data_IF_888815212219
#
_entry.id   IF_888815212219
#
_cell.length_a   1.000
_cell.length_b   1.000
_cell.length_c   1.000
_cell.angle_alpha   90.00
_cell.angle_beta   90.00
_cell.angle_gamma   90.00
#
_symmetry.space_group_name_H-M   'P 1'
#
loop_
_entity.id
_entity.type
_entity.pdbx_description
1 polymer ?
#
# COMPACT_ATOMS: atom_id res chain seq x y z
N UNK A 1 -56.19 -15.57 -10.29
CA UNK A 1 -54.52 -15.36 -9.72
C UNK A 1 -53.68 -15.96 -10.14
N UNK A 2 -52.80 -15.31 -10.88
CA UNK A 2 -51.78 -15.88 -11.69
C UNK A 2 -50.44 -15.77 -11.03
N UNK A 3 -49.60 -16.56 -9.92
CA UNK A 3 -48.60 -16.16 -9.38
C UNK A 3 -47.32 -16.05 -10.80
N UNK A 4 -46.97 -15.15 -10.69
CA UNK A 4 -45.53 -14.72 -11.55
C UNK A 4 -44.85 -15.32 -10.49
N UNK A 5 -43.75 -16.16 -10.73
CA UNK A 5 -42.53 -16.85 -10.41
C UNK A 5 -41.53 -15.71 -10.84
N UNK A 6 -40.71 -14.76 -9.87
CA UNK A 6 -39.80 -13.81 -10.69
C UNK A 6 -38.23 -15.18 -10.26
N UNK A 7 -37.99 -15.60 -11.21
CA UNK A 7 -36.35 -15.91 -10.98
C UNK A 7 -35.13 -15.16 -11.22
N UNK A 8 -34.89 -15.13 -10.09
CA UNK A 8 -33.33 -14.19 -10.00
C UNK A 8 -32.23 -14.61 -10.35
N UNK A 9 -31.55 -14.63 -11.72
CA UNK A 9 -30.40 -14.87 -12.60
C UNK A 9 -29.83 -14.36 -11.60
N UNK A 10 -28.87 -14.80 -10.89
CA UNK A 10 -27.67 -14.15 -10.31
C UNK A 10 -26.54 -14.37 -11.66
N UNK A 11 -26.48 -13.09 -12.22
CA UNK A 11 -25.01 -12.85 -12.96
C UNK A 11 -23.61 -12.86 -12.07
N UNK A 12 -23.02 -14.19 -12.07
CA UNK A 12 -21.91 -13.99 -11.37
C UNK A 12 -20.65 -13.65 -12.46
N UNK A 13 -20.79 -12.19 -12.23
CA UNK A 13 -19.59 -11.01 -13.41
C UNK A 13 -18.28 -11.62 -12.58
N UNK A 14 -17.76 -13.06 -13.28
CA UNK A 14 -16.27 -13.50 -12.73
C UNK A 14 -15.68 -12.73 -13.55
N UNK A 15 -14.55 -12.08 -12.66
CA UNK A 15 -13.98 -10.82 -14.06
C UNK A 15 -12.35 -12.03 -14.05
N UNK A 16 -12.41 -12.43 -14.95
CA UNK A 16 -10.98 -13.50 -15.34
C UNK A 16 -10.09 -12.87 -14.66
N UNK A 17 -9.50 -13.66 -13.71
CA UNK A 17 -7.93 -13.15 -13.44
C UNK A 17 -7.19 -13.66 -15.02
N UNK A 18 -6.41 -12.38 -14.95
CA UNK A 18 -5.06 -12.95 -16.03
C UNK A 18 -4.54 -13.54 -16.03
N UNK A 19 -4.06 -14.65 -17.14
CA UNK A 19 -3.25 -15.51 -17.00
C UNK A 19 -1.34 -15.10 -16.67
N UNK A 20 -1.19 -16.04 -16.57
CA UNK A 20 0.43 -15.30 -16.57
C UNK A 20 1.46 -15.33 -17.92
N UNK A 21 0.58 -16.01 -19.22
CA UNK A 21 1.32 -15.81 -20.44
C UNK A 21 0.83 -14.30 -20.72
N UNK A 22 -0.46 -13.96 -21.01
CA UNK A 22 -1.17 -12.54 -20.51
C UNK A 22 -0.08 -11.61 -20.26
N UNK A 23 0.19 -11.23 -18.74
CA UNK A 23 0.58 -10.34 -18.01
C UNK A 23 1.72 -10.35 -18.77
N UNK A 24 2.23 -11.60 -19.23
CA UNK A 24 3.83 -11.63 -19.34
C UNK A 24 3.79 -10.73 -21.10
N UNK A 25 3.01 -11.10 -21.93
CA UNK A 25 2.51 -10.41 -22.87
C UNK A 25 2.38 -9.12 -22.88
N UNK A 26 1.80 -8.35 -22.09
CA UNK A 26 1.30 -7.16 -21.87
C UNK A 26 2.80 -6.23 -21.35
N UNK A 27 3.39 -6.84 -20.20
CA UNK A 27 5.16 -6.43 -20.21
C UNK A 27 5.98 -6.70 -20.87
N UNK A 28 5.57 -7.12 -21.51
CA UNK A 28 6.34 -7.42 -22.97
C UNK A 28 6.05 -6.18 -24.52
N UNK A 29 4.78 -6.07 -24.42
CA UNK A 29 4.31 -5.89 -25.71
C UNK A 29 5.29 -5.82 -26.48
N UNK A 30 5.52 -7.08 -27.57
CA UNK A 30 6.06 -7.39 -28.35
C UNK A 30 5.62 -8.47 -28.89
N UNK A 31 4.78 -8.42 -29.89
CA UNK A 31 4.23 -9.59 -30.70
C UNK A 31 5.68 -10.68 -31.63
N UNK A 32 6.48 -10.25 -31.93
CA UNK A 32 7.67 -10.85 -32.71
C UNK A 32 8.23 -11.94 -31.23
N UNK A 33 7.83 -11.78 -29.77
CA UNK A 33 8.23 -12.68 -29.04
C UNK A 33 6.86 -13.52 -28.46
N UNK A 34 6.15 -13.20 -28.64
CA UNK A 34 5.02 -14.49 -28.63
C UNK A 34 5.30 -15.70 -28.67
N UNK A 35 5.70 -16.19 -29.77
CA UNK A 35 5.97 -17.96 -29.38
C UNK A 35 6.90 -17.99 -28.47
N UNK A 36 7.83 -17.44 -28.42
CA UNK A 36 8.94 -17.45 -27.15
C UNK A 36 8.00 -17.39 -25.60
N UNK A 37 7.01 -16.70 -25.32
CA UNK A 37 6.11 -16.65 -24.84
C UNK A 37 5.56 -17.40 -24.35
N UNK A 38 4.67 -17.97 -25.28
CA UNK A 38 4.20 -18.94 -24.83
C UNK A 38 4.51 -20.44 -24.32
N UNK A 39 6.08 -20.41 -24.81
CA UNK A 39 6.32 -21.61 -24.90
C UNK A 39 7.04 -21.43 -23.26
N UNK A 40 7.19 -20.58 -22.69
CA UNK A 40 7.62 -20.08 -21.22
C UNK A 40 6.52 -20.56 -20.24
N UNK A 41 5.35 -19.74 -20.50
CA UNK A 41 4.22 -19.59 -19.75
C UNK A 41 2.69 -19.98 -19.75
N UNK A 42 2.71 -20.97 -20.87
CA UNK A 42 1.28 -22.07 -21.22
C UNK A 42 0.98 -22.85 -20.59
N UNK A 43 2.37 -23.37 -19.71
CA UNK A 43 1.78 -24.85 -19.33
C UNK A 43 2.21 -24.89 -17.86
N UNK A 44 2.59 -23.75 -17.09
CA UNK A 44 2.71 -23.41 -15.74
C UNK A 44 1.53 -22.43 -15.26
N UNK A 45 1.48 -22.58 -14.20
CA UNK A 45 0.46 -22.27 -13.33
C UNK A 45 0.98 -21.21 -12.11
N UNK A 46 1.77 -19.73 -12.93
CA UNK A 46 2.40 -18.61 -12.22
C UNK A 46 2.05 -18.11 -11.21
N UNK A 47 1.18 -18.82 -10.13
CA UNK A 47 -0.04 -18.24 -8.85
C UNK A 47 1.25 -17.89 -7.22
N UNK A 48 1.13 -16.55 -6.71
CA UNK A 48 1.48 -16.65 -5.63
C UNK A 48 0.63 -17.21 -4.41
N UNK A 49 1.18 -17.04 -3.07
CA UNK A 49 0.78 -17.60 -1.68
C UNK A 49 -1.18 -16.92 -1.75
N UNK A 50 -1.35 -15.45 -2.22
CA UNK A 50 -2.06 -14.88 -2.32
C UNK A 50 -2.79 -15.32 -3.23
N UNK A 51 -2.95 -16.28 -4.08
CA UNK A 51 -4.08 -17.12 -5.30
C UNK A 51 -4.02 -15.84 -6.62
N UNK A 52 -2.95 -14.76 -6.61
CA UNK A 52 -2.96 -13.52 -7.29
C UNK A 52 -1.79 -14.45 -8.59
N UNK A 53 -1.60 -14.04 -9.91
CA UNK A 53 -0.30 -14.44 -11.06
C UNK A 53 1.11 -13.71 -10.03
N UNK A 54 1.83 -14.55 -10.17
CA UNK A 54 3.14 -14.38 -9.48
C UNK A 54 4.08 -13.17 -10.01
N UNK A 55 3.92 -12.18 -10.08
CA UNK A 55 4.70 -10.73 -11.21
C UNK A 55 5.31 -10.82 -10.92
N UNK A 56 5.91 -11.40 -9.90
CA UNK A 56 7.69 -11.29 -9.92
C UNK A 56 8.44 -12.19 -10.13
N UNK A 57 7.84 -13.19 -10.04
CA UNK A 57 8.21 -14.70 -11.28
C UNK A 57 8.26 -14.58 -12.26
N UNK A 58 7.33 -14.19 -13.25
CA UNK A 58 7.62 -13.30 -14.41
C UNK A 58 8.00 -12.39 -14.74
N UNK A 59 8.39 -11.64 -13.99
CA UNK A 59 9.31 -9.98 -14.58
C UNK A 59 11.02 -11.15 -14.29
N UNK A 60 11.24 -11.89 -13.17
CA UNK A 60 12.54 -12.92 -13.25
C UNK A 60 13.31 -13.66 -14.50
N UNK A 61 11.52 -14.25 -15.12
CA UNK A 61 12.06 -15.31 -16.52
C UNK A 61 11.85 -14.37 -17.79
N UNK A 62 11.58 -13.05 -17.51
CA UNK A 62 11.73 -11.82 -18.34
C UNK A 62 12.49 -11.34 -18.45
N UNK A 63 13.29 -10.96 -17.25
CA UNK A 63 14.96 -10.46 -17.48
C UNK A 63 15.86 -11.81 -17.53
N UNK A 64 15.80 -12.56 -17.22
CA UNK A 64 16.60 -13.79 -17.66
C UNK A 64 16.62 -14.25 -19.02
N UNK A 65 15.53 -14.29 -19.38
CA UNK A 65 15.56 -14.56 -20.99
C UNK A 65 15.48 -13.30 -21.93
N UNK A 66 16.48 -12.12 -21.81
CA UNK A 66 16.49 -11.10 -22.32
C UNK A 66 15.32 -10.29 -22.56
N UNK A 67 13.71 -10.47 -22.59
CA UNK A 67 12.45 -10.33 -22.98
C UNK A 67 11.94 -9.61 -22.50
N UNK A 68 12.52 -8.74 -21.32
CA UNK A 68 12.46 -7.45 -20.76
C UNK A 68 13.82 -6.54 -20.17
N UNK A 69 13.60 -5.57 -20.49
CA UNK A 69 15.33 -5.02 -20.08
C UNK A 69 14.26 -3.83 -19.44
N UNK A 70 14.91 -3.38 -17.77
CA UNK A 70 14.40 -2.51 -17.12
C UNK A 70 15.57 -1.70 -16.77
N UNK A 71 16.55 -1.52 -17.31
CA UNK A 71 18.11 -0.36 -17.23
C UNK A 71 18.22 0.12 -18.60
N UNK A 72 18.51 1.56 -18.69
CA UNK A 72 18.70 1.72 -19.87
C UNK A 72 20.53 2.86 -19.20
N UNK A 73 20.88 2.97 -20.41
CA UNK A 73 22.93 3.36 -20.07
C UNK A 73 23.23 4.83 -19.55
N UNK A 74 21.30 5.26 -19.54
CA UNK A 74 21.70 7.03 -19.21
C UNK A 74 20.28 7.59 -18.73
N UNK A 75 20.23 8.42 -17.74
CA UNK A 75 18.95 8.52 -17.48
C UNK A 75 18.26 9.26 -18.27
N UNK A 76 17.00 8.82 -17.97
CA UNK A 76 15.93 8.98 -18.79
C UNK A 76 14.40 9.34 -18.11
N UNK A 77 13.87 10.30 -18.94
CA UNK A 77 12.09 10.68 -18.12
C UNK A 77 11.35 9.90 -18.47
N UNK A 78 11.15 9.09 -17.50
CA UNK A 78 10.00 7.72 -17.78
C UNK A 78 8.53 8.13 -16.89
N UNK A 79 7.57 7.45 -17.39
CA UNK A 79 6.63 7.57 -17.20
C UNK A 79 5.97 6.61 -16.32
N UNK A 80 5.04 6.25 -15.49
CA UNK A 80 4.12 5.52 -14.48
C UNK A 80 3.16 5.78 -14.32
N UNK A 81 2.22 5.30 -14.50
CA UNK A 81 0.93 5.15 -14.61
C UNK A 81 0.29 3.92 -13.81
N UNK A 82 -0.66 4.63 -12.64
CA UNK A 82 -1.17 3.84 -11.13
C UNK A 82 -2.60 4.47 -11.72
N UNK A 83 -3.34 2.98 -11.53
CA UNK A 83 -4.97 2.93 -11.48
C UNK A 83 -5.62 1.96 -10.70
N UNK A 84 -6.01 2.75 -9.74
CA UNK A 84 -7.41 1.70 -8.84
C UNK A 84 -8.19 2.39 -8.51
N UNK A 85 -9.40 1.41 -7.99
CA UNK A 85 -10.29 1.42 -7.68
C UNK A 85 -10.12 1.52 -6.03
N UNK A 86 -9.81 3.12 -5.33
CA UNK A 86 -9.21 2.66 -3.78
C UNK A 86 -9.54 4.20 -3.31
N UNK A 87 -9.53 4.68 -1.49
CA UNK A 87 -9.88 5.77 -1.28
C UNK A 87 -8.24 6.06 -1.55
N UNK A 88 -8.43 7.77 -2.15
CA UNK A 88 -7.12 8.58 -2.35
C UNK A 88 -5.73 8.79 -1.39
N UNK A 89 -6.61 8.41 0.11
CA UNK A 89 -5.43 9.21 1.17
C UNK A 89 -4.69 7.64 1.29
N UNK A 90 -4.89 6.38 1.19
CA UNK A 90 -4.27 5.48 1.33
C UNK A 90 -3.92 5.23 0.21
N UNK A 91 -4.33 5.40 -0.99
CA UNK A 91 -3.27 4.98 -2.33
C UNK A 91 -2.23 5.86 -2.19
N UNK A 92 -2.41 7.15 -2.55
CA UNK A 92 -1.29 7.99 -2.52
C UNK A 92 -0.57 7.84 -1.31
N UNK A 93 -0.57 7.34 -0.33
CA UNK A 93 0.18 7.19 0.98
C UNK A 93 1.28 5.70 0.52
N UNK A 94 0.38 4.40 0.04
CA UNK A 94 0.80 3.39 -0.26
C UNK A 94 1.77 3.42 -1.85
N UNK A 95 1.19 4.03 -2.63
CA UNK A 95 2.15 4.08 -3.70
C UNK A 95 3.31 5.03 -3.53
N UNK A 96 3.30 6.38 -3.02
CA UNK A 96 4.54 7.12 -2.52
C UNK A 96 5.62 6.30 -1.95
N UNK A 97 5.22 5.47 -0.54
CA UNK A 97 6.09 4.63 0.40
C UNK A 97 6.67 3.29 -0.49
N UNK A 98 5.61 2.85 -1.36
CA UNK A 98 6.52 2.22 -1.91
C UNK A 98 8.02 2.40 -3.20
N UNK A 99 7.12 3.65 -4.06
CA UNK A 99 8.41 4.09 -4.95
C UNK A 99 9.25 4.54 -4.17
N UNK A 100 9.37 5.16 -2.97
CA UNK A 100 10.59 5.58 -2.62
C UNK A 100 11.18 4.67 -1.90
N UNK A 101 10.39 3.65 -1.08
CA UNK A 101 11.33 2.40 -0.81
C UNK A 101 11.97 1.36 -2.01
N UNK A 102 11.89 1.70 -2.95
CA UNK A 102 12.49 0.94 -4.24
C UNK A 102 13.32 2.26 -4.74
N UNK A 103 13.88 3.61 -4.06
CA UNK A 103 14.48 4.41 -4.53
C UNK A 103 14.47 5.43 -5.26
N UNK A 104 12.86 5.59 -5.92
CA UNK A 104 12.12 6.78 -6.28
C UNK A 104 11.86 7.84 -5.31
N UNK A 105 13.27 8.55 -5.06
CA UNK A 105 12.72 9.82 -4.26
C UNK A 105 12.22 11.19 -5.06
N UNK A 106 12.38 11.16 -6.23
CA UNK A 106 11.71 12.67 -6.54
C UNK A 106 11.17 11.88 -8.00
N UNK A 107 9.61 12.19 -7.65
CA UNK A 107 8.72 12.17 -8.63
C UNK A 107 7.84 13.21 -8.65
N UNK A 108 7.50 13.48 -10.43
CA UNK A 108 6.39 14.66 -10.47
C UNK A 108 4.95 14.36 -10.93
N UNK A 109 4.32 14.54 -10.29
CA UNK A 109 2.86 14.25 -10.65
C UNK A 109 2.54 15.10 -12.18
N UNK A 110 2.16 14.25 -13.16
CA UNK A 110 1.93 15.01 -14.57
C UNK A 110 0.30 14.82 -14.83
N UNK A 111 -0.42 13.51 -14.19
CA UNK A 111 -1.87 14.05 -14.24
C UNK A 111 -2.81 12.95 -13.01
N UNK A 112 -3.26 13.49 -12.67
CA UNK A 112 -4.46 13.22 -11.39
C UNK A 112 -6.19 13.21 -11.92
N UNK A 113 -6.67 12.02 -11.97
CA UNK A 113 -7.99 12.08 -12.39
C UNK A 113 -8.15 11.24 -10.93
N UNK A 114 -9.52 11.93 -10.43
CA UNK A 114 -10.61 11.59 -9.23
C UNK A 114 -11.96 11.24 -9.67
N UNK A 115 -12.42 10.37 -10.03
CA UNK A 115 -13.84 9.84 -10.25
C UNK A 115 -14.79 8.63 -9.58
N UNK A 116 -15.44 8.98 -8.93
CA UNK A 116 -16.16 7.54 -8.12
C UNK A 116 -15.48 6.69 -7.29
N UNK A 117 -13.99 7.34 -6.53
CA UNK A 117 -13.03 6.11 -5.88
C UNK A 117 -12.06 5.39 -7.03
N UNK A 118 -12.25 6.05 -8.14
CA UNK A 118 -11.34 5.42 -9.63
C UNK A 118 -10.59 6.31 -9.59
N UNK A 119 -9.32 6.14 -9.21
CA UNK A 119 -7.75 6.68 -9.23
C UNK A 119 -7.11 6.60 -10.46
N UNK A 120 -6.75 7.91 -11.49
CA UNK A 120 -5.59 7.95 -12.38
C UNK A 120 -4.70 8.65 -11.57
N UNK A 121 -3.16 8.02 -11.39
CA UNK A 121 -1.91 8.59 -11.38
C UNK A 121 -1.06 8.61 -11.72
N UNK A 122 -0.81 9.96 -12.76
CA UNK A 122 0.56 9.30 -13.62
C UNK A 122 1.95 10.20 -13.16
N UNK A 123 3.14 9.76 -12.92
CA UNK A 123 4.08 10.19 -12.73
C UNK A 123 5.44 10.41 -13.65
N UNK A 124 6.20 11.27 -13.61
CA UNK A 124 7.16 11.24 -14.60
C UNK A 124 8.52 11.27 -13.54
N UNK A 125 9.55 10.38 -13.66
CA UNK A 125 10.29 10.30 -13.23
C UNK A 125 11.63 10.39 -14.18
N UNK A 126 12.81 11.08 -13.34
CA UNK A 126 14.44 10.77 -14.21
C UNK A 126 15.14 10.06 -13.71
N UNK A 127 15.68 8.92 -14.10
CA UNK A 127 16.10 7.34 -14.04
C UNK A 127 16.55 6.84 -15.01
N UNK A 128 17.69 6.38 -14.30
CA UNK A 128 18.25 5.20 -15.55
C UNK A 128 17.74 3.67 -15.37
N UNK A 129 16.72 3.73 -14.13
CA UNK A 129 15.90 2.31 -13.90
C UNK A 129 14.29 2.37 -14.15
N UNK A 130 13.86 1.18 -15.04
CA UNK A 130 12.53 1.66 -14.96
C UNK A 130 11.98 0.79 -13.74
N UNK A 131 10.92 1.25 -13.71
CA UNK A 131 9.90 0.25 -12.06
C UNK A 131 9.81 -1.52 -12.58
N UNK A 132 10.39 -2.17 -12.36
CA UNK A 132 10.63 -3.55 -12.55
C UNK A 132 9.49 -3.91 -11.99
N UNK A 133 8.47 -4.50 -12.90
CA UNK A 133 7.50 -4.96 -12.09
C UNK A 133 7.05 -6.08 -10.76
N UNK A 134 8.24 -7.04 -10.77
CA UNK A 134 8.10 -8.19 -9.88
C UNK A 134 8.85 -7.17 -8.79
N UNK A 135 9.98 -6.18 -8.64
CA UNK A 135 10.26 -5.54 -7.28
C UNK A 135 8.95 -4.53 -7.13
N UNK A 136 8.67 -3.89 -7.44
CA UNK A 136 7.33 -2.75 -7.40
C UNK A 136 6.24 -4.05 -6.50
N UNK A 137 5.79 -5.03 -7.56
CA UNK A 137 4.77 -5.69 -6.63
C UNK A 137 5.14 -7.01 -5.60
N UNK A 138 6.52 -7.45 -5.16
CA UNK A 138 6.94 -7.38 -3.96
C UNK A 138 7.07 -6.10 -2.96
N UNK A 139 7.35 -5.30 -3.20
CA UNK A 139 6.99 -3.90 -2.77
C UNK A 139 5.41 -3.85 -1.65
N UNK A 140 5.05 -3.70 -2.88
CA UNK A 140 3.38 -3.42 -2.77
C UNK A 140 2.83 -4.54 -1.90
N UNK A 141 3.04 -5.79 -1.94
CA UNK A 141 2.46 -6.84 -0.96
C UNK A 141 2.73 -6.57 0.40
N UNK A 142 3.69 -5.55 0.69
CA UNK A 142 3.59 -5.47 1.89
C UNK A 142 2.77 -4.66 2.93
N UNK A 143 1.60 -3.87 1.78
CA UNK A 143 0.30 -3.20 2.05
C UNK A 143 -0.71 -3.91 1.32
N UNK A 144 -0.42 -5.39 1.48
CA UNK A 144 -1.71 -6.19 0.82
C UNK A 144 -2.47 -5.63 -0.45
N UNK A 145 -1.64 -5.02 -0.85
CA UNK A 145 -1.82 -4.17 -2.79
C UNK A 145 -1.27 -5.31 -3.63
N UNK A 146 -2.31 -5.45 -4.56
CA UNK A 146 -1.78 -6.71 -5.85
C UNK A 146 -2.08 -5.48 -6.71
N UNK A 147 -1.42 -6.27 -7.95
CA UNK A 147 -1.33 -5.95 -9.49
C UNK A 147 -1.86 -6.91 -10.17
N UNK A 148 -3.06 -6.23 -10.37
CA UNK A 148 -3.71 -6.90 -11.73
C UNK A 148 -3.67 -6.82 -13.13
N UNK A 149 -3.10 -5.93 -13.54
CA UNK A 149 -2.09 -5.93 -15.28
C UNK A 149 -1.38 -4.89 -15.02
N UNK A 150 -0.45 -4.79 -15.78
CA UNK A 150 0.79 -4.16 -16.36
C UNK A 150 0.88 -4.11 -17.82
N UNK A 151 0.62 -2.98 -18.52
CA UNK A 151 0.77 -2.40 -19.68
C UNK A 151 1.95 -1.57 -19.89
N UNK A 152 2.56 -2.08 -20.56
CA UNK A 152 3.65 -1.54 -21.52
C UNK A 152 3.47 -0.74 -22.76
N UNK A 153 3.14 0.66 -22.59
CA UNK A 153 2.68 1.76 -23.81
C UNK A 153 3.61 2.15 -24.25
N UNK A 154 5.00 2.50 -23.89
CA UNK A 154 5.90 2.45 -24.81
C UNK A 154 7.44 1.95 -24.03
N UNK A 155 8.69 2.24 -24.63
CA UNK A 155 9.88 1.68 -23.91
C UNK A 155 9.64 2.66 -22.72
N UNK A 156 9.23 3.72 -22.53
CA UNK A 156 9.56 4.76 -21.75
C UNK A 156 8.36 5.34 -20.59
N UNK A 157 7.09 4.18 -20.64
CA UNK A 157 5.65 4.37 -20.27
C UNK A 157 5.36 2.75 -19.86
N UNK A 158 5.28 2.77 -18.40
CA UNK A 158 4.13 1.76 -18.15
C UNK A 158 3.06 2.12 -17.23
N UNK A 159 1.91 1.48 -17.64
CA UNK A 159 0.75 1.56 -16.81
C UNK A 159 0.38 0.05 -15.75
N UNK A 160 0.02 0.52 -14.97
CA UNK A 160 -0.04 -0.83 -13.80
C UNK A 160 -1.43 -0.47 -13.61
N UNK A 161 -2.16 -1.38 -13.51
CA UNK A 161 -3.99 -1.64 -12.57
C UNK A 161 -3.72 -2.02 -11.31
N UNK A 162 -3.97 -1.61 -10.25
CA UNK A 162 -3.70 -2.09 -9.26
C UNK A 162 -5.31 -2.46 -8.43
N UNK A 163 -4.48 -3.70 -7.15
CA UNK A 163 -5.79 -3.75 -6.48
C UNK A 163 -5.66 -3.26 -5.08
N UNK A 164 -6.55 -2.57 -4.69
CA UNK A 164 -6.96 -1.71 -3.08
C UNK A 164 -7.62 -2.44 -2.43
N UNK A 165 -8.31 -3.63 -2.92
CA UNK A 165 -9.76 -4.17 -2.09
C UNK A 165 -8.68 -5.07 -0.61
N UNK A 166 -7.90 -4.80 -0.49
CA UNK A 166 -7.38 -5.59 0.90
C UNK A 166 -6.42 -4.54 1.33
N UNK A 167 -5.88 -3.59 0.51
CA UNK A 167 -5.10 -2.71 0.99
C UNK A 167 -4.95 -2.47 2.80
N UNK A 168 -3.97 -2.68 3.35
CA UNK A 168 -3.44 -2.40 4.59
C UNK A 168 -2.19 -1.79 4.79
N UNK A 169 -1.75 -0.22 5.23
CA UNK A 169 -1.14 0.39 5.51
C UNK A 169 -0.15 -0.42 6.86
N UNK A 170 1.51 -0.05 6.15
CA UNK A 170 2.27 -0.54 6.91
C UNK A 170 2.07 0.14 8.60
N UNK A 171 2.19 -0.57 9.64
CA UNK A 171 1.79 -0.17 10.89
C UNK A 171 3.82 -0.45 11.50
N UNK A 172 4.64 0.41 12.36
CA UNK A 172 5.70 0.55 12.68
C UNK A 172 5.33 0.01 14.74
N UNK A 173 4.52 0.10 15.16
CA UNK A 173 4.33 -0.19 16.18
C UNK A 173 3.27 -1.26 16.44
N UNK A 174 3.48 -2.64 17.00
CA UNK A 174 2.81 -3.74 17.84
C UNK A 174 2.45 -3.49 19.18
N UNK A 175 0.98 -3.65 19.26
CA UNK A 175 0.45 -4.14 20.67
C UNK A 175 -0.52 -4.64 20.69
N UNK A 176 -0.34 -5.38 21.76
CA UNK A 176 -1.87 -6.39 21.94
C UNK A 176 -2.44 -6.03 22.48
N UNK A 177 -4.10 -6.41 22.61
CA UNK A 177 -5.39 -5.97 23.06
C UNK A 177 -5.31 -6.29 24.90
N UNK A 178 -5.41 -5.64 25.59
CA UNK A 178 -5.40 -6.11 27.11
C UNK A 178 -4.36 -5.96 27.71
N UNK A 179 -2.92 -5.84 26.79
CA UNK A 179 -1.89 -6.04 27.83
C UNK A 179 -1.17 -4.43 27.66
N UNK A 180 -0.58 -4.84 28.78
CA UNK A 180 0.47 -3.30 29.00
C UNK A 180 2.04 -3.39 28.26
N UNK A 181 2.09 -2.81 27.54
CA UNK A 181 3.46 -3.07 26.08
C UNK A 181 4.14 -1.33 26.71
N UNK A 182 5.57 -2.05 26.66
CA UNK A 182 6.46 -0.50 27.06
C UNK A 182 7.27 -0.61 25.66
N UNK A 183 6.87 0.84 25.12
CA UNK A 183 7.61 1.18 23.79
C UNK A 183 8.80 1.63 23.82
N UNK A 184 9.30 1.26 22.64
CA UNK A 184 10.93 1.95 22.76
C UNK A 184 11.13 3.27 22.43
N UNK A 185 12.17 4.38 22.77
CA UNK A 185 12.23 5.65 22.16
C UNK A 185 11.69 5.44 20.51
N UNK A 186 10.71 6.66 20.21
CA UNK A 186 10.57 7.01 19.30
C UNK A 186 11.89 7.74 18.00
N UNK A 187 11.86 6.76 16.70
CA UNK A 187 12.54 7.66 16.03
C UNK A 187 11.42 8.22 14.82
N UNK A 188 10.36 7.99 15.31
CA UNK A 188 9.24 8.45 14.55
C UNK A 188 8.16 7.96 15.04
N UNK A 189 6.62 9.07 14.83
CA UNK A 189 5.34 8.64 15.35
C UNK A 189 5.43 6.77 15.58
N UNK A 190 4.60 6.80 16.49
CA UNK A 190 4.14 5.01 16.52
C UNK A 190 2.69 5.14 15.77
N UNK A 191 2.47 4.30 15.12
CA UNK A 191 1.27 3.76 14.19
C UNK A 191 1.50 2.50 14.22
N UNK A 192 -0.21 2.53 14.78
CA UNK A 192 -0.69 1.05 15.75
C UNK A 192 -1.94 0.77 14.73
N UNK A 193 -2.39 -0.65 14.99
CA UNK A 193 -3.63 -1.30 14.48
C UNK A 193 -4.59 -1.17 15.89
N UNK A 194 -5.67 -0.56 16.01
CA UNK A 194 -6.17 -0.36 17.51
C UNK A 194 -7.05 -1.67 17.64
N UNK A 195 -7.02 -2.59 17.06
CA UNK A 195 -7.87 -3.65 17.11
C UNK A 195 -8.82 -4.30 17.09
N UNK A 196 -9.80 -2.41 17.55
CA UNK A 196 -11.57 -3.07 18.03
C UNK A 196 -11.34 -2.00 19.89
N UNK A 197 -10.16 -1.57 19.69
CA UNK A 197 -10.11 -1.64 21.48
C UNK A 197 -11.45 -0.15 21.48
N UNK A 198 -11.25 -0.07 22.68
CA UNK A 198 -13.01 0.95 23.18
C UNK A 198 -11.70 1.94 23.54
N UNK A 199 -10.58 1.82 24.46
CA UNK A 199 -9.97 3.00 25.15
C UNK A 199 -8.26 2.80 24.80
N UNK A 200 -7.49 3.86 24.97
CA UNK A 200 -6.29 4.05 25.08
C UNK A 200 -5.36 4.25 25.87
N UNK A 201 -5.04 3.73 26.74
CA UNK A 201 -4.11 4.19 27.89
C UNK A 201 -2.81 4.17 27.67
N UNK A 202 -2.22 5.36 27.80
CA UNK A 202 -0.76 6.15 27.88
C UNK A 202 -0.08 6.68 29.02
N UNK A 203 1.10 5.77 29.31
CA UNK A 203 1.78 6.37 30.39
C UNK A 203 3.39 7.13 29.68
N UNK A 204 3.93 8.36 29.97
CA UNK A 204 5.21 8.28 29.76
C UNK A 204 5.85 8.03 30.70
N UNK A 205 7.39 8.36 30.92
CA UNK A 205 8.29 8.14 32.48
C UNK A 205 8.27 9.47 32.45
N UNK A 206 8.70 9.55 33.89
CA UNK A 206 8.29 11.29 34.99
C UNK A 206 9.69 11.79 34.09
N UNK A 207 10.54 11.33 33.91
CA UNK A 207 11.65 12.13 33.58
C UNK A 207 11.93 12.81 31.91
N UNK A 208 10.66 12.20 30.93
CA UNK A 208 10.14 12.46 29.85
C UNK A 208 9.45 13.68 30.03
N UNK A 209 9.31 14.48 29.05
CA UNK A 209 8.61 15.57 29.03
C UNK A 209 7.75 15.76 27.73
N UNK A 210 7.13 14.61 28.10
CA UNK A 210 6.47 14.28 26.51
C UNK A 210 4.56 15.06 27.17
N UNK A 211 4.62 15.94 25.44
CA UNK A 211 3.68 16.71 25.33
C UNK A 211 2.65 15.63 24.03
N UNK A 212 1.58 15.41 24.76
CA UNK A 212 0.60 14.49 24.09
C UNK A 212 -0.27 15.01 22.76
N UNK A 213 0.68 14.38 21.43
CA UNK A 213 -0.66 14.31 20.16
C UNK A 213 -0.69 12.71 19.48
N UNK A 214 -1.95 12.76 19.25
CA UNK A 214 -2.78 11.39 19.05
C UNK A 214 -4.08 11.84 17.58
N UNK A 215 -3.05 11.22 16.46
CA UNK A 215 -4.40 11.13 15.36
C UNK A 215 -4.93 9.87 15.74
N UNK A 216 -6.29 9.79 15.47
CA UNK A 216 -7.02 8.72 14.91
C UNK A 216 -7.65 8.74 13.77
N UNK A 217 -7.55 7.70 13.23
CA UNK A 217 -7.86 7.08 11.79
C UNK A 217 -8.49 5.79 11.08
N UNK A 218 -9.17 6.27 10.07
CA UNK A 218 -10.34 4.95 9.95
C UNK A 218 -9.49 4.33 8.96
N UNK A 219 -9.90 3.36 8.50
CA UNK A 219 -9.21 1.92 7.88
C UNK A 219 -8.42 2.19 6.74
N UNK A 220 -8.97 3.20 5.84
CA UNK A 220 -8.56 3.87 4.80
C UNK A 220 -7.93 5.27 5.08
N UNK A 221 -7.23 5.44 6.12
CA UNK A 221 -6.28 6.49 7.36
C UNK A 221 -7.22 7.56 6.95
N UNK A 222 -8.10 7.94 6.51
CA UNK A 222 -8.90 9.17 6.52
C UNK A 222 -8.84 9.89 8.26
N UNK A 223 -8.46 11.14 8.44
CA UNK A 223 -8.41 11.58 9.77
C UNK A 223 -9.69 11.44 10.55
N UNK A 224 -10.03 10.78 11.13
CA UNK A 224 -11.50 10.70 12.26
C UNK A 224 -11.27 12.36 13.41
N UNK A 225 -10.22 11.83 14.19
CA UNK A 225 -10.28 12.89 15.16
C UNK A 225 -8.57 13.21 15.88
N UNK A 226 -8.13 13.99 16.22
CA UNK A 226 -7.21 14.20 17.33
C UNK A 226 -7.32 14.69 18.49
N UNK A 227 -6.35 14.56 19.67
CA UNK A 227 -5.81 14.84 20.50
C UNK A 227 -4.66 15.52 20.71
N UNK A 228 -4.61 16.64 21.50
CA UNK A 228 -3.18 17.66 20.86
C UNK A 228 -3.16 18.06 22.66
N UNK A 229 -1.96 17.84 23.53
CA UNK A 229 -2.00 18.39 24.98
C UNK A 229 -0.56 19.03 24.90
N UNK A 230 -1.16 20.82 24.86
CA UNK A 230 0.57 21.86 25.25
C UNK A 230 1.28 21.95 26.19
N UNK A 231 0.45 21.14 27.62
CA UNK A 231 1.22 20.68 28.80
C UNK A 231 1.93 19.48 29.12
N UNK A 232 2.81 19.50 29.62
CA UNK A 232 3.48 17.83 29.55
C UNK A 232 2.57 16.89 30.65
N UNK A 233 2.03 15.70 29.73
CA UNK A 233 1.31 14.50 30.05
C UNK A 233 2.07 13.21 30.97
N UNK A 234 1.86 12.76 31.88
CA UNK A 234 2.81 11.96 32.72
C UNK A 234 1.45 10.69 31.72
N UNK A 235 0.65 10.66 31.95
CA UNK A 235 -0.63 9.53 31.65
C UNK A 235 -1.76 10.37 31.19
N UNK A 236 -2.85 9.54 29.97
CA UNK A 236 -3.94 9.94 29.22
C UNK A 236 -4.15 8.77 29.38
N UNK A 237 -5.65 8.87 29.36
CA UNK A 237 -6.64 7.82 28.83
C UNK A 237 -7.83 8.65 27.96
N UNK A 238 -8.09 7.59 27.03
CA UNK A 238 -9.00 8.58 25.89
C UNK A 238 -10.01 7.42 25.75
N UNK A 239 -11.29 7.89 25.27
CA UNK A 239 -12.20 6.91 24.38
C UNK A 239 -11.72 6.85 22.92
N UNK A 240 -11.30 5.89 22.62
CA UNK A 240 -11.21 5.51 21.30
C UNK A 240 -12.46 6.49 20.27
N UNK A 241 -12.54 7.10 19.21
CA UNK A 241 -13.46 7.25 18.17
C UNK A 241 -14.31 6.51 17.56
N UNK A 242 -15.60 5.78 17.04
CA UNK A 242 -16.17 4.96 16.73
C UNK A 242 -15.33 4.94 15.06
N UNK A 243 -15.35 3.61 14.70
CA UNK A 243 -14.79 4.04 13.09
C UNK A 243 -13.17 3.92 12.85
N UNK A 244 -12.55 4.30 14.25
CA UNK A 244 -11.01 4.23 14.16
C UNK A 244 -10.26 3.30 14.21
N UNK A 245 -9.45 3.04 12.99
CA UNK A 245 -8.96 1.51 13.51
C UNK A 245 -7.34 1.80 12.96
N UNK A 246 -6.85 3.07 13.54
CA UNK A 246 -5.06 3.02 13.56
C UNK A 246 -5.13 4.39 14.03
N UNK A 247 -4.30 4.34 15.24
CA UNK A 247 -3.68 5.61 15.79
C UNK A 247 -2.23 5.79 15.33
N UNK A 248 -1.81 7.01 15.05
CA UNK A 248 -0.66 7.76 15.36
C UNK A 248 -0.35 8.34 16.63
N UNK A 249 0.52 8.44 17.10
CA UNK A 249 0.83 8.95 18.47
C UNK A 249 2.52 9.43 18.05
N UNK A 250 2.39 10.33 18.56
CA UNK A 250 3.54 11.23 18.50
C UNK A 250 3.62 12.82 19.55
N UNK A 251 4.34 13.47 19.79
CA UNK A 251 4.94 14.29 20.73
C UNK A 251 3.92 16.00 19.65
N UNK A 252 3.67 16.57 20.43
CA UNK A 252 3.45 18.21 20.30
C UNK A 252 4.44 19.06 19.52
N UNK A 253 5.23 18.46 19.65
CA UNK A 253 6.94 19.31 19.81
C UNK A 253 8.04 18.46 19.16
N UNK A 254 8.22 17.70 19.87
CA UNK A 254 9.44 16.83 19.56
C UNK A 254 9.50 15.50 19.95
N UNK A 255 9.42 14.54 19.03
CA UNK A 255 9.50 12.93 19.65
C UNK A 255 11.42 12.84 20.64
N UNK A 256 11.98 13.56 21.00
CA UNK A 256 12.75 13.91 21.39
C UNK A 256 12.73 13.95 22.98
N UNK A 257 11.67 14.56 23.18
CA UNK A 257 10.81 14.33 24.21
C UNK A 257 10.22 13.25 25.16
N UNK A 258 10.37 11.89 24.00
CA UNK A 258 10.06 11.00 24.69
C UNK A 258 11.26 9.90 24.58
N UNK A 259 12.50 10.71 25.48
CA UNK A 259 13.65 9.40 25.55
C UNK A 259 13.69 8.12 26.18
N UNK A 260 12.33 7.60 26.75
CA UNK A 260 12.55 6.24 27.63
C UNK A 260 11.28 5.57 26.56
N UNK A 261 10.43 6.16 25.57
CA UNK A 261 9.35 5.49 25.15
C UNK A 261 8.32 6.08 25.95
N UNK A 262 6.94 5.32 25.40
CA UNK A 262 5.88 5.35 26.43
C UNK A 262 5.51 4.13 26.57
N UNK A 263 4.46 3.71 27.85
CA UNK A 263 3.45 2.59 27.82
C UNK A 263 2.33 2.77 27.24
N UNK A 264 1.99 1.54 26.81
CA UNK A 264 0.73 1.72 25.78
C UNK A 264 0.02 0.49 26.54
N UNK A 265 -1.46 0.89 26.95
CA UNK A 265 -2.57 -0.48 27.18
C UNK A 265 -3.83 -0.10 26.30
N UNK A 266 -3.97 -0.90 25.30
CA UNK A 266 -5.83 -0.96 24.18
C UNK A 266 -6.43 -2.09 25.03
N UNK A 267 -7.62 -0.98 25.81
CA UNK A 267 -8.81 -1.79 26.54
C UNK A 267 -9.96 -2.14 25.32
N UNK A 268 -10.59 -3.36 25.82
CA UNK A 268 -11.40 -3.87 24.73
C UNK A 268 -12.87 -2.98 25.29
#
# INVERSE_FOLDING_TARGET
MVKIAIIAIIFSINAYALSALEVAKHIVNDRSKDAKLELLFAKNNYIDVNKNVNIYEISQILKTNSLANFIFNEPKTLIFSFKAQADSVIFFKIINDTLNELGYVYFIPIELTLRENYITYKLAVDSQYMLDPGLFYKALLLNSVFIKDISKISELNYEYELDFSKAMPKINTQVSLNVLTQLNKPLREYILDLQGAKSIELSAHNLDSWFCKIQFLDKNLNFIQGVEKIHKQNDITLPIPLGAKYAIIGDMFSLDNIKRGLKIYLRR
#
